data_IF_346750063467
#
_entry.id   IF_346750063467
#
_cell.length_a   1.000
_cell.length_b   1.000
_cell.length_c   1.000
_cell.angle_alpha   90.00
_cell.angle_beta   90.00
_cell.angle_gamma   90.00
#
_symmetry.space_group_name_H-M   'P 1'
#
loop_
_entity.id
_entity.type
_entity.pdbx_description
1 polymer ?
#
# COMPACT_ATOMS: atom_id res chain seq x y z
N UNK A 1 30.24 10.21 -19.12
CA UNK A 1 28.64 9.48 -18.04
C UNK A 1 28.07 10.49 -18.34
N UNK A 2 26.47 10.17 -18.78
CA UNK A 2 25.24 10.94 -18.51
C UNK A 2 24.85 11.57 -17.41
N UNK A 3 24.88 13.02 -16.80
CA UNK A 3 24.52 12.68 -15.68
C UNK A 3 22.90 12.78 -15.55
N UNK A 4 23.15 11.98 -14.13
CA UNK A 4 21.78 11.38 -13.88
C UNK A 4 20.63 12.29 -13.48
N UNK A 5 19.73 12.94 -14.04
CA UNK A 5 19.07 13.84 -13.65
C UNK A 5 17.85 13.11 -12.72
N UNK A 6 17.94 13.50 -11.69
CA UNK A 6 17.12 12.90 -10.49
C UNK A 6 15.96 13.44 -10.75
N UNK A 7 15.15 14.74 -11.03
CA UNK A 7 13.65 14.97 -11.50
C UNK A 7 13.16 14.25 -12.88
N UNK A 8 13.94 13.76 -13.45
CA UNK A 8 12.92 12.81 -14.17
C UNK A 8 12.73 11.41 -13.70
N UNK A 9 14.35 10.73 -12.90
CA UNK A 9 13.50 9.43 -11.62
C UNK A 9 12.38 10.13 -11.06
N UNK A 10 12.16 11.03 -10.67
CA UNK A 10 11.40 11.53 -9.88
C UNK A 10 9.99 11.04 -10.36
N UNK A 11 9.75 11.92 -11.42
CA UNK A 11 8.31 11.78 -12.07
C UNK A 11 7.88 10.69 -12.69
N UNK A 12 9.17 9.47 -13.11
CA UNK A 12 8.85 7.89 -13.17
C UNK A 12 8.18 7.43 -12.16
N UNK A 13 9.45 7.60 -10.89
CA UNK A 13 9.06 7.37 -9.86
C UNK A 13 7.82 7.29 -9.26
N UNK A 14 7.37 8.72 -9.28
CA UNK A 14 6.14 8.99 -8.97
C UNK A 14 4.34 8.35 -10.04
N UNK A 15 4.71 8.33 -10.90
CA UNK A 15 4.33 7.59 -11.64
C UNK A 15 3.85 5.90 -11.73
N UNK A 16 4.90 5.59 -11.34
CA UNK A 16 5.41 3.83 -10.69
C UNK A 16 4.60 3.44 -9.58
N UNK A 17 4.85 4.58 -8.49
CA UNK A 17 4.21 4.56 -7.14
C UNK A 17 2.56 4.79 -7.55
N UNK A 18 1.91 5.56 -7.79
CA UNK A 18 0.44 6.13 -8.21
C UNK A 18 -0.13 4.51 -9.11
N UNK A 19 0.79 3.89 -9.74
CA UNK A 19 0.46 2.77 -10.64
C UNK A 19 0.57 1.92 -9.32
N UNK A 20 1.13 1.37 -8.80
CA UNK A 20 1.27 0.76 -7.27
C UNK A 20 0.08 0.69 -6.69
N UNK A 21 0.07 2.05 -6.16
CA UNK A 21 -0.98 3.17 -4.69
C UNK A 21 -2.06 2.21 -5.54
N UNK A 22 -2.46 2.79 -7.07
CA UNK A 22 -3.70 2.38 -7.59
C UNK A 22 -4.05 0.52 -7.16
N UNK A 23 -3.16 -0.40 -7.79
CA UNK A 23 -3.40 -1.76 -8.15
C UNK A 23 -3.35 -2.25 -6.61
N UNK A 24 -2.37 -1.70 -5.62
CA UNK A 24 -3.33 -2.03 -4.44
C UNK A 24 -4.60 -2.27 -3.75
N UNK A 25 -5.12 -0.50 -3.88
CA UNK A 25 -6.14 -0.77 -3.39
C UNK A 25 -7.51 -0.51 -4.23
N UNK A 26 -7.29 -0.72 -5.55
CA UNK A 26 -8.03 -1.42 -6.75
C UNK A 26 -9.08 -2.71 -5.87
N UNK A 27 -8.54 -3.51 -5.26
CA UNK A 27 -8.81 -5.02 -4.94
C UNK A 27 -9.47 -4.93 -3.63
N UNK A 28 -8.90 -3.94 -2.98
CA UNK A 28 -9.37 -4.60 -1.28
C UNK A 28 -10.55 -4.65 -0.90
N UNK A 29 -11.29 -3.89 -1.15
CA UNK A 29 -12.88 -3.98 -0.95
C UNK A 29 -13.69 -4.63 -1.29
N UNK A 30 -13.27 -5.33 -2.69
CA UNK A 30 -14.00 -6.58 -3.20
C UNK A 30 -13.27 -7.69 -2.85
N UNK A 31 -12.38 -8.23 -2.39
CA UNK A 31 -11.79 -9.65 -2.15
C UNK A 31 -12.80 -10.25 -1.80
N UNK A 32 -13.67 -9.89 -0.15
CA UNK A 32 -14.67 -10.88 0.34
C UNK A 32 -16.11 -11.45 -1.36
N UNK A 33 -16.32 -10.44 -1.99
CA UNK A 33 -17.24 -10.78 -3.22
C UNK A 33 -16.56 -11.43 -3.92
N UNK A 34 -15.28 -11.64 -4.02
CA UNK A 34 -14.24 -12.48 -5.52
C UNK A 34 -14.03 -13.67 -4.28
N UNK A 35 -13.93 -13.63 -2.75
CA UNK A 35 -14.12 -15.14 -2.21
C UNK A 35 -15.24 -15.98 -2.30
N UNK A 36 -16.18 -15.38 -2.44
CA UNK A 36 -17.98 -15.75 -2.09
C UNK A 36 -18.02 -16.16 -4.48
N UNK A 37 -17.76 -15.93 -5.20
CA UNK A 37 -16.95 -16.23 -6.23
C UNK A 37 -16.33 -17.29 -7.17
N UNK A 38 -15.63 -17.49 -5.59
CA UNK A 38 -14.43 -18.82 -5.94
C UNK A 38 -14.89 -20.09 -4.68
N UNK A 39 -16.17 -20.23 -4.61
CA UNK A 39 -17.18 -20.99 -4.15
C UNK A 39 -17.16 -21.05 -2.58
N UNK A 40 -16.99 -19.87 -2.08
CA UNK A 40 -16.63 -20.05 -0.12
C UNK A 40 -18.08 -19.05 0.34
N UNK A 41 -18.85 -19.81 1.21
CA UNK A 41 -20.18 -19.52 1.64
C UNK A 41 -19.31 -18.26 2.35
N UNK A 42 -21.01 -17.23 2.02
CA UNK A 42 -21.01 -15.88 2.57
C UNK A 42 -20.58 -15.70 4.05
N UNK A 43 -20.76 -16.49 4.63
CA UNK A 43 -20.23 -16.60 6.13
C UNK A 43 -18.84 -17.03 6.52
N UNK A 44 -17.97 -17.31 5.60
CA UNK A 44 -16.29 -17.33 5.99
C UNK A 44 -15.69 -16.48 4.72
N UNK A 45 -16.15 -15.63 4.06
CA UNK A 45 -16.15 -14.60 2.83
C UNK A 45 -15.16 -13.56 3.90
N UNK A 46 -15.46 -12.80 4.47
CA UNK A 46 -15.03 -11.96 5.36
C UNK A 46 -13.11 -12.57 5.39
N UNK A 47 -13.88 -13.55 6.62
CA UNK A 47 -12.74 -14.28 7.10
C UNK A 47 -11.44 -14.91 5.67
N UNK A 48 -11.77 -15.84 4.85
CA UNK A 48 -10.76 -15.70 4.04
C UNK A 48 -10.36 -14.47 2.94
N UNK A 49 -11.01 -13.80 2.94
CA UNK A 49 -10.60 -11.81 2.58
C UNK A 49 -9.57 -11.76 3.28
N UNK A 50 -9.60 -11.33 4.99
CA UNK A 50 -8.97 -10.83 5.60
C UNK A 50 -7.45 -11.82 5.83
N UNK A 51 -7.62 -12.82 5.65
CA UNK A 51 -6.94 -14.34 5.43
C UNK A 51 -5.35 -13.95 3.97
N UNK A 52 -6.52 -13.98 2.88
CA UNK A 52 -5.61 -13.52 1.96
C UNK A 52 -4.60 -12.09 2.18
N UNK A 53 -4.91 -11.28 2.42
CA UNK A 53 -4.70 -9.88 2.96
C UNK A 53 -4.09 -10.20 3.84
N UNK A 54 -3.95 -10.85 5.28
CA UNK A 54 -2.50 -11.17 6.67
C UNK A 54 -1.64 -11.87 5.31
N UNK A 55 -1.70 -12.75 4.93
CA UNK A 55 -0.93 -13.41 4.77
C UNK A 55 0.32 -13.02 3.57
N UNK A 56 -0.63 -11.72 2.59
CA UNK A 56 0.30 -11.04 1.80
C UNK A 56 1.06 -10.06 2.84
N UNK A 57 0.68 -9.32 3.59
CA UNK A 57 1.33 -8.32 4.71
C UNK A 57 2.53 -9.37 5.40
N UNK A 58 1.97 -10.20 6.03
CA UNK A 58 2.77 -10.79 6.74
C UNK A 58 4.00 -12.11 5.78
N UNK A 59 3.92 -12.16 4.85
CA UNK A 59 4.65 -12.35 3.74
C UNK A 59 6.23 -11.30 3.43
N UNK A 60 5.30 -10.26 3.36
CA UNK A 60 6.10 -8.72 2.88
C UNK A 60 7.02 -8.73 4.05
N UNK A 61 6.65 -8.97 5.48
CA UNK A 61 7.39 -7.99 6.27
C UNK A 61 8.52 -8.99 6.56
N UNK A 62 8.24 -10.50 6.34
CA UNK A 62 9.74 -10.94 6.53
C UNK A 62 10.52 -11.00 5.61
N UNK A 63 10.24 -11.25 4.31
CA UNK A 63 11.22 -11.35 3.24
C UNK A 63 11.67 -9.63 2.83
N UNK A 64 11.17 -8.52 3.68
CA UNK A 64 11.52 -6.83 3.31
C UNK A 64 13.20 -7.20 3.71
N UNK A 65 13.35 -7.74 4.82
CA UNK A 65 14.66 -7.32 4.98
C UNK A 65 15.44 -8.27 4.29
N UNK A 66 15.33 -9.20 3.43
CA UNK A 66 16.17 -9.86 2.77
C UNK A 66 16.34 -8.85 1.57
N UNK A 67 15.52 -8.64 0.88
CA UNK A 67 14.84 -7.77 -0.36
C UNK A 67 15.71 -6.50 0.14
N UNK A 68 16.03 -5.73 1.25
CA UNK A 68 16.59 -4.54 1.57
C UNK A 68 18.19 -5.03 1.64
N UNK A 69 18.55 -5.98 2.09
CA UNK A 69 20.31 -6.56 1.23
C UNK A 69 20.66 -6.70 0.18
N UNK A 70 19.56 -7.32 -0.61
CA UNK A 70 20.20 -7.47 -2.35
C UNK A 70 19.98 -5.68 -2.60
N UNK A 71 18.88 -4.96 -2.60
CA UNK A 71 18.58 -3.76 -2.82
C UNK A 71 20.27 -2.81 -2.66
N UNK A 72 20.77 -3.52 -1.40
CA UNK A 72 22.26 -2.71 -0.95
C UNK A 72 23.09 -3.35 -1.98
N UNK A 73 23.49 -4.58 -2.23
CA UNK A 73 24.39 -5.23 -2.95
C UNK A 73 24.13 -4.75 -4.33
N UNK A 74 22.82 -4.86 -5.11
CA UNK A 74 22.40 -4.90 -6.73
C UNK A 74 22.08 -3.50 -7.43
N UNK A 75 22.01 -2.70 -6.43
CA UNK A 75 20.43 -1.15 -6.42
C UNK A 75 19.41 -1.34 -6.66
N UNK A 76 19.08 -0.53 -6.16
CA UNK A 76 17.48 -0.22 -6.24
C UNK A 76 16.62 -0.44 -7.49
N UNK A 77 17.30 -0.23 -8.55
CA UNK A 77 16.58 0.09 -10.27
C UNK A 77 16.29 -1.59 -10.46
N UNK A 78 17.29 -2.82 -10.38
CA UNK A 78 16.47 -4.10 -10.78
C UNK A 78 15.88 -4.49 -9.56
N UNK A 79 15.78 -3.85 -8.36
CA UNK A 79 14.47 -4.44 -6.66
C UNK A 79 13.65 -3.95 -7.28
N UNK A 80 13.35 -2.82 -7.99
CA UNK A 80 12.01 -2.21 -8.24
C UNK A 80 11.60 -2.97 -9.70
N UNK A 81 12.16 -3.63 -10.68
CA UNK A 81 11.89 -4.38 -11.75
C UNK A 81 11.09 -5.32 -11.41
N UNK A 82 11.89 -5.94 -10.47
CA UNK A 82 12.04 -7.23 -9.97
C UNK A 82 10.53 -7.45 -9.41
N UNK A 83 10.53 -6.05 -8.20
CA UNK A 83 8.81 -6.66 -7.89
C UNK A 83 8.10 -6.38 -8.64
N UNK A 84 7.66 -5.22 -9.85
CA UNK A 84 6.86 -4.89 -10.50
C UNK A 84 6.45 -6.29 -11.68
N UNK A 85 7.72 -6.59 -11.97
CA UNK A 85 7.73 -7.78 -12.70
C UNK A 85 6.80 -9.26 -11.89
N UNK A 86 6.88 -9.65 -11.03
CA UNK A 86 6.67 -10.25 -9.93
C UNK A 86 4.92 -10.13 -9.39
N UNK A 87 4.86 -9.28 -9.01
CA UNK A 87 4.04 -8.46 -8.44
C UNK A 87 2.53 -8.44 -10.26
N UNK A 88 3.10 -8.38 -11.24
CA UNK A 88 2.37 -8.20 -12.26
C UNK A 88 1.55 -9.94 -12.48
N UNK A 89 2.44 -10.86 -12.32
CA UNK A 89 2.31 -12.17 -12.25
C UNK A 89 1.49 -12.87 -11.30
N UNK A 90 2.03 -11.90 -10.02
CA UNK A 90 1.20 -12.54 -8.96
C UNK A 90 -0.29 -11.76 -8.88
N UNK A 91 -0.91 -10.45 -8.86
CA UNK A 91 -1.63 -9.84 -8.81
C UNK A 91 -2.35 -10.22 -10.18
N UNK A 92 -1.99 -9.92 -11.36
CA UNK A 92 -2.48 -10.70 -12.59
C UNK A 92 -3.31 -11.73 -12.46
N UNK A 93 -2.39 -12.76 -12.30
CA UNK A 93 -2.99 -14.20 -12.04
C UNK A 93 -4.21 -15.03 -11.44
N UNK A 94 -4.28 -13.55 -10.16
CA UNK A 94 -5.60 -13.99 -9.74
C UNK A 94 -6.43 -13.29 -10.62
N UNK A 95 -6.56 -12.90 -11.43
CA UNK A 95 -7.88 -13.02 -12.94
C UNK A 95 -7.90 -15.05 -13.13
N UNK A 96 -7.09 -15.71 -13.01
CA UNK A 96 -7.66 -16.89 -13.33
C UNK A 96 -7.41 -17.65 -11.99
N UNK A 97 -7.36 -17.40 -10.92
CA UNK A 97 -7.38 -18.51 -10.00
C UNK A 97 -8.80 -19.11 -9.55
N UNK A 98 -8.52 -20.74 -9.72
CA UNK A 98 -9.95 -21.34 -9.77
C UNK A 98 -10.36 -21.58 -8.43
N UNK A 99 -9.93 -21.47 -7.10
CA UNK A 99 -10.83 -21.71 -6.11
C UNK A 99 -9.42 -20.92 -5.06
N UNK A 100 -10.25 -20.66 -3.44
CA UNK A 100 -9.47 -19.94 -2.65
C UNK A 100 -8.18 -20.72 -2.39
N UNK A 101 -7.04 -21.59 -2.56
CA UNK A 101 -6.06 -21.68 -1.92
C UNK A 101 -5.04 -21.29 -3.26
N UNK A 102 -5.00 -20.89 -4.25
CA UNK A 102 -4.57 -20.78 -5.43
C UNK A 102 -4.40 -19.12 -5.18
N UNK A 103 -5.73 -18.49 -4.55
CA UNK A 103 -5.79 -17.13 -4.28
C UNK A 103 -4.71 -16.86 -3.24
N UNK A 104 -4.98 -17.82 -2.12
CA UNK A 104 -4.29 -17.39 -1.11
C UNK A 104 -2.46 -17.16 -1.37
N UNK A 105 -2.16 -18.66 -1.92
CA UNK A 105 -1.20 -18.86 -2.41
C UNK A 105 -0.31 -17.49 -3.73
N UNK A 106 -0.85 -17.05 -4.29
CA UNK A 106 -0.56 -16.38 -4.99
C UNK A 106 -0.58 -15.11 -4.12
N UNK A 107 -1.54 -14.39 -3.03
CA UNK A 107 -1.13 -13.39 -2.38
C UNK A 107 0.28 -13.87 -1.40
N UNK A 108 0.36 -14.57 -0.97
CA UNK A 108 1.79 -15.26 -0.18
C UNK A 108 2.71 -14.74 -1.37
N UNK A 109 2.98 -15.13 -2.19
CA UNK A 109 3.70 -15.13 -3.33
C UNK A 109 4.47 -13.06 -3.57
N UNK A 110 2.70 -12.23 -3.79
CA UNK A 110 2.57 -11.18 -3.82
C UNK A 110 3.86 -10.63 -2.78
N UNK A 111 3.60 -11.05 -1.44
CA UNK A 111 4.12 -10.46 0.09
C UNK A 111 5.42 -10.71 -0.63
N UNK A 112 5.70 -11.57 -0.50
CA UNK A 112 7.37 -12.47 -0.69
C UNK A 112 8.42 -11.70 -1.72
N UNK A 113 7.70 -10.99 -2.79
CA UNK A 113 8.21 -10.63 -4.24
C UNK A 113 7.68 -8.69 -3.82
N UNK A 114 7.70 -8.59 -2.98
CA UNK A 114 6.78 -7.02 -2.87
C UNK A 114 8.14 -6.22 -2.61
N UNK A 115 8.08 -4.74 -2.43
CA UNK A 115 9.01 -3.88 -1.98
C UNK A 115 9.05 -2.69 -3.37
N UNK A 116 8.26 -2.22 -4.67
CA UNK A 116 8.52 -1.09 -5.39
C UNK A 116 8.52 -0.49 -4.94
N UNK A 117 7.53 0.42 -3.79
CA UNK A 117 7.44 1.57 -3.40
C UNK A 117 8.68 1.81 -2.28
N UNK A 118 9.12 1.15 -1.59
CA UNK A 118 10.10 1.31 -0.86
C UNK A 118 11.29 1.24 -1.56
N UNK A 119 11.60 0.85 -2.84
CA UNK A 119 13.30 0.68 -3.32
C UNK A 119 12.48 1.89 -3.90
N UNK A 120 11.55 2.70 -4.64
CA UNK A 120 11.68 3.60 -5.17
C UNK A 120 11.52 5.25 -4.02
N UNK A 121 11.51 4.90 -3.06
CA UNK A 121 11.77 5.96 -2.00
C UNK A 121 13.24 6.24 -1.72
N UNK A 122 13.78 4.59 -1.89
CA UNK A 122 15.16 4.58 -1.69
C UNK A 122 16.03 4.88 -2.69
N UNK A 123 15.55 4.78 -4.29
CA UNK A 123 16.11 5.21 -5.18
C UNK A 123 16.25 6.80 -5.12
N UNK A 124 15.75 7.51 -5.10
CA UNK A 124 14.85 9.00 -5.01
C UNK A 124 16.00 9.60 -3.63
N UNK A 125 15.60 8.88 -2.22
CA UNK A 125 16.64 9.93 -1.09
C UNK A 125 18.00 9.52 -1.58
N UNK A 126 18.71 8.78 -2.48
CA UNK A 126 19.65 8.10 -2.80
C UNK A 126 20.27 9.34 -3.75
N UNK A 127 20.07 10.20 -4.57
CA UNK A 127 20.34 10.87 -5.41
C UNK A 127 19.76 12.60 -5.69
N UNK A 128 18.84 12.64 -4.34
CA UNK A 128 18.38 13.84 -4.56
C UNK A 128 19.24 14.63 -3.42
N UNK A 129 19.84 15.81 -3.82
CA UNK A 129 20.27 16.60 -3.07
C UNK A 129 19.92 16.93 -1.72
N UNK A 130 20.67 16.67 -0.56
CA UNK A 130 19.96 16.89 1.18
C UNK A 130 19.08 17.81 1.32
N UNK A 131 19.25 19.56 0.56
CA UNK A 131 18.46 20.49 1.01
C UNK A 131 16.90 20.63 0.11
N UNK A 132 17.26 19.41 -0.70
CA UNK A 132 15.92 18.76 -1.42
C UNK A 132 15.18 17.99 -1.13
N UNK A 133 15.58 16.69 -0.27
CA UNK A 133 14.95 15.57 -0.20
C UNK A 133 13.62 15.57 0.56
N UNK A 134 13.28 16.04 1.46
CA UNK A 134 11.91 16.56 2.28
C UNK A 134 10.77 16.53 0.79
N UNK A 135 11.57 17.70 0.03
CA UNK A 135 10.43 18.09 -1.10
C UNK A 135 10.52 17.07 -1.86
N UNK A 136 11.58 16.36 -2.16
CA UNK A 136 11.26 15.33 -3.60
C UNK A 136 10.60 13.88 -2.76
N UNK A 137 10.91 13.29 -2.10
CA UNK A 137 10.32 12.41 -0.80
C UNK A 137 8.67 12.71 -0.77
N UNK A 138 8.41 14.23 -0.10
CA UNK A 138 6.96 14.08 -0.24
C UNK A 138 6.21 14.52 -1.52
N UNK A 139 6.95 14.93 -2.78
CA UNK A 139 6.23 14.37 -4.16
C UNK A 139 6.04 13.25 -4.31
N UNK A 140 7.06 12.38 -4.01
CA UNK A 140 6.91 10.90 -4.09
C UNK A 140 6.00 10.17 -3.73
N UNK A 141 5.93 10.49 -2.33
CA UNK A 141 4.43 9.99 -1.65
C UNK A 141 3.34 10.36 -2.19
N UNK A 142 3.09 11.30 -2.72
CA UNK A 142 1.70 11.93 -3.60
C UNK A 142 1.32 10.99 -4.46
N UNK A 143 2.33 10.55 -5.38
CA UNK A 143 2.21 9.58 -5.87
C UNK A 143 1.22 8.33 -5.43
N UNK A 144 1.94 7.38 -4.36
CA UNK A 144 0.93 6.69 -3.65
C UNK A 144 -0.50 6.60 -3.27
N UNK A 145 -0.54 8.15 -2.46
CA UNK A 145 -1.60 8.64 -2.11
C UNK A 145 -2.65 9.02 -3.37
N UNK A 146 -2.33 9.25 -4.18
CA UNK A 146 -3.25 9.65 -5.23
C UNK A 146 -3.53 8.43 -5.83
N UNK A 147 -2.55 7.17 -5.90
CA UNK A 147 -3.22 6.15 -6.24
C UNK A 147 -4.33 5.06 -5.55
N UNK A 148 -3.96 5.08 -4.16
CA UNK A 148 -5.01 4.78 -3.29
C UNK A 148 -6.27 5.09 -2.91
N UNK A 149 -6.20 6.40 -3.30
CA UNK A 149 -7.34 7.33 -3.47
C UNK A 149 -8.61 6.85 -4.59
N UNK A 150 -7.75 6.78 -6.06
CA UNK A 150 -8.68 6.81 -7.30
C UNK A 150 -8.46 5.10 -7.38
N UNK A 151 -8.25 4.42 -6.97
CA UNK A 151 -8.30 2.81 -6.98
C UNK A 151 -9.20 1.79 -7.01
N UNK A 152 -10.01 2.56 -5.33
CA UNK A 152 -10.96 2.05 -5.67
C UNK A 152 -12.35 2.11 -6.35
N UNK A 153 -12.03 3.82 -6.70
CA UNK A 153 -13.37 4.42 -7.40
C UNK A 153 -12.92 3.37 -9.09
N UNK A 154 -11.45 3.19 -9.86
CA UNK A 154 -11.72 3.10 -10.78
C UNK A 154 -12.03 1.49 -10.69
N UNK A 155 -11.59 0.79 -9.89
CA UNK A 155 -11.97 -0.45 -9.36
C UNK A 155 -13.22 -1.09 -9.52
N UNK A 156 -14.15 0.07 -8.23
CA UNK A 156 -15.49 -0.54 -8.02
C UNK A 156 -16.18 -0.24 -10.17
N UNK A 157 -15.64 0.75 -10.62
CA UNK A 157 -16.74 0.80 -11.91
C UNK A 157 -16.30 -0.56 -12.75
N UNK A 158 -14.89 -1.00 -13.25
CA UNK A 158 -14.40 -1.61 -13.94
C UNK A 158 -14.95 -3.34 -13.15
N UNK A 159 -15.15 -3.50 -12.01
CA UNK A 159 -15.47 -4.68 -11.73
C UNK A 159 -17.22 -5.02 -11.85
N UNK A 160 -18.16 -3.48 -11.66
CA UNK A 160 -19.48 -3.48 -11.83
C UNK A 160 -19.33 -3.77 -13.63
N UNK A 161 -19.08 -3.54 -14.59
CA UNK A 161 -18.68 -3.31 -15.91
C UNK A 161 -18.77 -4.76 -16.89
N UNK A 162 -17.75 -5.19 -16.23
CA UNK A 162 -16.48 -6.18 -16.41
C UNK A 162 -16.18 -7.08 -15.87
N UNK A 163 -16.91 -7.18 -14.42
CA UNK A 163 -16.41 -8.32 -13.61
C UNK A 163 -15.31 -8.07 -12.81
N UNK A 164 -15.08 -8.64 -11.86
CA UNK A 164 -14.45 -8.67 -10.48
C UNK A 164 -12.91 -9.10 -10.98
N UNK A 165 -12.71 -10.20 -11.89
CA UNK A 165 -11.91 -11.03 -12.29
C UNK A 165 -10.88 -9.69 -13.32
N UNK A 166 -11.68 -9.28 -14.80
CA UNK A 166 -11.39 -8.13 -14.97
C UNK A 166 -10.53 -7.03 -13.90
N UNK A 167 -10.85 -6.77 -12.80
CA UNK A 167 -9.59 -5.78 -12.43
C UNK A 167 -8.36 -6.21 -11.78
N UNK A 168 -8.49 -7.79 -11.77
CA UNK A 168 -7.47 -8.02 -11.52
C UNK A 168 -6.27 -8.14 -12.42
N UNK A 169 -6.76 -7.95 -13.82
CA UNK A 169 -5.93 -7.91 -15.18
C UNK A 169 -5.16 -6.46 -15.41
N UNK A 170 -6.61 -5.79 -14.75
CA UNK A 170 -5.79 -4.15 -14.95
C UNK A 170 -4.68 -3.94 -13.81
N UNK A 171 -5.22 -4.34 -12.46
CA UNK A 171 -3.74 -4.27 -11.82
C UNK A 171 -2.53 -4.67 -12.07
N UNK A 172 -2.91 -6.17 -12.81
CA UNK A 172 -1.65 -6.93 -13.42
C UNK A 172 -0.86 -5.87 -14.68
N UNK A 173 -1.58 -5.09 -15.40
CA UNK A 173 -1.32 -4.14 -16.43
C UNK A 173 -0.62 -3.06 -16.10
N UNK A 174 -1.11 -2.26 -14.57
CA UNK A 174 -0.71 -1.24 -14.17
C UNK A 174 0.74 -1.25 -13.55
N UNK A 175 0.81 -2.70 -13.08
CA UNK A 175 2.10 -3.14 -12.41
C UNK A 175 2.92 -3.65 -13.49
N UNK A 176 2.67 -4.03 -14.32
CA UNK A 176 3.68 -3.94 -15.54
C UNK A 176 4.08 -3.37 -16.26
N UNK A 177 3.20 -2.12 -16.50
CA UNK A 177 3.65 -0.31 -16.39
C UNK A 177 4.85 0.50 -16.06
N UNK A 178 4.66 0.01 -14.51
CA UNK A 178 5.29 0.91 -13.99
C UNK A 178 6.73 -0.53 -14.12
N UNK A 179 7.02 -1.31 -14.32
CA UNK A 179 8.22 -2.33 -14.46
C UNK A 179 8.80 -1.58 -15.91
N UNK A 180 7.69 -2.07 -16.93
CA UNK A 180 8.69 -1.26 -17.93
C UNK A 180 9.22 0.34 -18.29
N UNK A 181 8.15 1.19 -17.35
CA UNK A 181 8.37 2.61 -17.22
C UNK A 181 9.99 2.54 -16.23
N UNK A 182 9.81 1.88 -15.18
CA UNK A 182 11.33 1.41 -14.51
C UNK A 182 12.38 1.00 -15.29
N UNK A 183 12.13 0.01 -16.34
CA UNK A 183 13.22 -0.96 -17.21
C UNK A 183 13.73 0.55 -18.29
N UNK A 184 12.99 1.22 -18.77
CA UNK A 184 12.85 2.32 -19.91
C UNK A 184 14.25 3.61 -19.62
N UNK A 185 13.41 4.51 -18.37
CA UNK A 185 13.21 5.66 -17.97
C UNK A 185 13.93 5.66 -16.64
N UNK A 186 14.45 5.25 -15.35
CA UNK A 186 14.82 4.81 -14.54
C UNK A 186 16.34 4.97 -15.13
N UNK A 187 17.18 6.06 -13.94
CA UNK A 187 18.56 5.59 -14.42
C UNK A 187 18.73 5.56 -12.77
N UNK A 188 20.19 4.10 -12.99
CA UNK A 188 20.89 4.65 -11.55
C UNK A 188 22.02 4.20 -11.59
N UNK A 189 23.25 5.10 -11.28
CA UNK A 189 24.55 4.61 -11.09
C UNK A 189 24.48 4.13 -9.73
N UNK A 190 24.92 2.56 -9.54
CA UNK A 190 25.26 2.17 -8.72
C UNK A 190 26.58 1.60 -8.10
N UNK A 191 26.67 2.34 -6.61
CA UNK A 191 28.49 1.99 -6.12
C UNK A 191 27.74 1.28 -5.41
N UNK A 192 27.94 -0.20 -4.74
CA UNK A 192 27.71 -1.03 -3.47
C UNK A 192 28.56 -0.77 -2.39
N UNK A 193 27.68 -0.70 -1.45
CA UNK A 193 27.77 0.00 0.05
C UNK A 193 28.99 -1.37 0.35
N UNK A 194 30.17 -0.35 0.81
CA UNK A 194 31.15 -1.17 1.50
C UNK A 194 30.75 -1.73 2.82
N UNK A 195 30.48 -2.60 2.87
CA UNK A 195 29.83 -4.04 4.37
C UNK A 195 30.53 -3.24 5.22
N UNK A 196 31.98 -2.46 5.31
CA UNK A 196 32.63 -2.10 6.84
C UNK A 196 31.59 -0.74 7.60
N UNK A 197 30.42 -0.54 6.68
CA UNK A 197 29.74 0.95 7.31
C UNK A 197 28.23 0.42 7.58
N UNK A 198 28.07 -1.01 7.05
CA UNK A 198 26.55 -1.46 8.24
C UNK A 198 26.75 -1.84 9.50
N UNK A 199 25.62 -0.77 10.20
CA UNK A 199 25.78 -0.97 11.98
C UNK A 199 24.79 -1.89 11.90
N UNK A 200 25.62 -3.33 12.94
CA UNK A 200 24.64 -4.11 12.93
C UNK A 200 23.46 -3.97 14.21
N UNK A 201 22.61 -4.23 13.24
CA UNK A 201 20.84 -3.89 13.58
C UNK A 201 20.95 -3.86 15.51
N UNK A 202 21.38 -5.10 15.95
CA UNK A 202 21.78 -4.73 17.21
C UNK A 202 22.28 -3.39 18.49
N UNK A 203 23.39 -2.94 17.58
CA UNK A 203 24.09 -1.54 17.91
C UNK A 203 22.63 -0.57 17.64
N UNK A 204 21.68 -0.12 16.68
CA UNK A 204 20.66 -0.13 16.34
C UNK A 204 19.98 0.52 17.73
N UNK A 205 19.50 -0.99 17.92
CA UNK A 205 18.45 -1.10 19.47
C UNK A 205 19.32 -0.38 20.89
N UNK A 206 20.66 -0.51 20.93
CA UNK A 206 21.38 -0.29 21.71
C UNK A 206 21.76 1.36 21.99
N UNK A 207 21.47 1.68 20.99
CA UNK A 207 22.02 3.17 20.25
C UNK A 207 21.02 4.21 21.12
N UNK A 208 19.77 3.95 21.15
CA UNK A 208 18.14 4.59 20.99
C UNK A 208 18.53 4.53 22.70
N UNK A 209 18.48 6.46 23.03
CA UNK A 209 18.58 7.02 24.49
C UNK A 209 17.16 6.52 24.90
N UNK A 210 16.35 6.33 24.84
CA UNK A 210 14.79 5.95 24.77
C UNK A 210 14.07 5.02 24.35
N UNK A 211 14.38 3.45 24.19
CA UNK A 211 13.70 2.58 23.64
C UNK A 211 12.32 2.43 24.09
N UNK A 212 11.98 2.40 24.97
CA UNK A 212 10.18 3.08 25.20
C UNK A 212 9.33 3.96 24.46
N UNK A 213 9.97 4.98 24.13
CA UNK A 213 9.45 5.75 22.81
C UNK A 213 8.72 5.03 22.06
N UNK A 214 10.50 4.43 21.60
CA UNK A 214 10.29 3.54 20.59
C UNK A 214 9.02 2.58 20.31
N UNK A 215 8.93 1.71 21.28
CA UNK A 215 7.93 0.70 21.66
C UNK A 215 6.52 1.69 21.40
N UNK A 216 6.40 2.31 22.16
CA UNK A 216 5.01 3.05 22.37
C UNK A 216 4.43 3.94 21.28
N UNK A 217 5.58 4.10 20.07
CA UNK A 217 5.22 4.43 18.26
C UNK A 217 4.93 3.65 17.78
N UNK A 218 5.51 2.32 17.71
CA UNK A 218 5.47 1.26 16.78
C UNK A 218 3.82 0.67 17.42
N UNK A 219 3.85 0.59 18.60
CA UNK A 219 2.39 -0.21 19.02
C UNK A 219 1.10 0.67 19.05
N UNK A 220 1.56 2.25 18.97
CA UNK A 220 0.50 3.53 18.92
C UNK A 220 0.56 3.43 16.88
N UNK A 221 1.47 3.35 16.16
CA UNK A 221 1.13 2.96 14.84
C UNK A 221 0.55 1.67 14.83
N UNK A 222 0.62 0.60 15.39
CA UNK A 222 -0.02 -0.50 15.14
C UNK A 222 -1.85 -0.59 14.83
N UNK A 223 -1.95 0.18 16.24
CA UNK A 223 -3.43 0.48 16.91
C UNK A 223 -3.92 1.18 15.88
N UNK A 224 -3.06 1.93 15.15
CA UNK A 224 -3.96 3.11 14.44
C UNK A 224 -4.20 2.12 12.91
N UNK A 225 -3.29 1.37 12.40
CA UNK A 225 -3.34 0.76 10.89
C UNK A 225 -4.03 -0.18 11.00
N UNK A 226 -4.09 -0.79 12.47
CA UNK A 226 -5.07 -2.01 12.28
C UNK A 226 -6.71 -2.10 12.34
N UNK A 227 -6.97 -0.38 13.47
CA UNK A 227 -8.22 0.13 13.11
C UNK A 227 -8.67 0.43 11.70
N UNK A 228 -7.93 1.42 10.89
CA UNK A 228 -8.33 1.74 9.81
C UNK A 228 -8.16 0.68 8.64
N UNK A 229 -7.72 -0.65 8.69
CA UNK A 229 -7.33 -1.48 7.74
C UNK A 229 -8.70 -2.76 8.42
N UNK A 230 -9.36 -2.17 9.07
CA UNK A 230 -10.24 -3.69 9.53
C UNK A 230 -11.51 -3.03 8.62
N UNK A 231 -12.01 -2.08 8.36
CA UNK A 231 -12.89 -1.87 7.69
C UNK A 231 -13.22 -2.25 6.12
N UNK A 232 -12.07 -1.63 5.79
CA UNK A 232 -11.67 -2.19 4.24
C UNK A 232 -12.20 -3.22 3.31
N UNK A 233 -11.61 -4.22 4.22
CA UNK A 233 -12.14 -6.25 3.73
C UNK A 233 -13.59 -6.53 3.91
N UNK A 234 -14.14 -5.44 5.07
CA UNK A 234 -15.78 -6.10 5.07
C UNK A 234 -16.56 -4.80 4.33
N UNK A 235 -16.39 -4.08 4.18
CA UNK A 235 -17.22 -2.66 3.43
C UNK A 235 -18.27 -3.32 2.53
N UNK A 236 -17.80 -4.05 1.30
CA UNK A 236 -18.57 -4.22 0.54
C UNK A 236 -19.80 -4.98 0.79
N UNK A 237 -19.40 -5.91 1.93
CA UNK A 237 -20.47 -6.96 2.85
C UNK A 237 -21.51 -6.20 3.33
N UNK A 238 -20.91 -4.95 4.08
CA UNK A 238 -22.12 -4.24 5.18
C UNK A 238 -22.47 -3.35 4.28
N UNK A 239 -22.34 -2.82 3.24
CA UNK A 239 -23.24 -1.81 2.36
C UNK A 239 -24.60 -2.87 1.69
N UNK A 240 -24.00 -4.32 1.46
CA UNK A 240 -24.85 -5.46 0.93
C UNK A 240 -26.30 -5.10 1.93
N UNK A 241 -25.62 -5.74 3.53
CA UNK A 241 -26.61 -6.12 4.29
C UNK A 241 -27.30 -4.78 4.53
N UNK A 242 -26.91 -3.60 4.44
CA UNK A 242 -27.57 -2.15 4.40
C UNK A 242 -28.65 -2.49 3.43
N UNK A 243 -29.00 -3.45 2.55
CA UNK A 243 -29.81 -3.21 1.26
C UNK A 243 -29.72 -2.84 0.29
N UNK A 244 -28.06 -2.54 -0.22
CA UNK A 244 -27.75 -2.14 -1.49
C UNK A 244 -26.91 -3.08 -2.03
N UNK A 245 -28.16 -3.75 -3.09
CA UNK A 245 -27.85 -4.76 -3.82
C UNK A 245 -27.45 -4.25 -5.43
N UNK A 246 -27.84 -3.25 -5.57
CA UNK A 246 -27.80 -2.60 -7.64
C UNK A 246 -26.11 -1.73 -7.39
N UNK A 247 -25.32 -2.01 -7.93
CA UNK A 247 -24.42 -1.53 -8.34
C UNK A 247 -23.24 -1.56 -7.39
N UNK A 248 -23.28 -2.36 -6.17
CA UNK A 248 -22.66 -3.03 -4.88
C UNK A 248 -21.38 -2.59 -5.17
N UNK A 249 -20.68 -2.99 -5.83
CA UNK A 249 -19.07 -2.64 -5.81
C UNK A 249 -18.62 -1.27 -6.12
N UNK A 250 -19.19 -0.67 -7.48
CA UNK A 250 -19.42 0.93 -7.77
C UNK A 250 -19.48 1.73 -5.98
N UNK A 251 -20.64 1.44 -6.02
CA UNK A 251 -20.74 2.16 -4.45
C UNK A 251 -20.12 1.82 -3.77
N UNK A 252 -19.58 0.59 -3.05
CA UNK A 252 -18.49 0.33 -2.41
C UNK A 252 -17.02 1.01 -2.64
N UNK A 253 -16.85 1.16 -3.69
CA UNK A 253 -15.28 2.20 -4.43
C UNK A 253 -15.69 3.38 -4.24
N UNK A 254 -16.81 3.97 -4.20
CA UNK A 254 -16.84 5.49 -4.22
C UNK A 254 -17.06 5.76 -2.82
N UNK A 255 -17.63 4.69 -1.89
CA UNK A 255 -17.09 5.27 -0.49
C UNK A 255 -15.94 5.49 0.34
N UNK A 256 -15.16 3.98 -0.35
CA UNK A 256 -13.82 3.83 -0.28
C UNK A 256 -12.92 5.22 -0.73
N UNK A 257 -12.95 5.24 -2.00
CA UNK A 257 -12.32 6.61 -2.61
C UNK A 257 -12.72 7.61 -1.45
N UNK A 258 -14.61 8.06 -1.03
CA UNK A 258 -14.67 9.54 0.00
C UNK A 258 -13.94 9.84 1.03
N UNK A 259 -13.56 8.31 1.17
CA UNK A 259 -12.85 8.10 2.50
C UNK A 259 -11.24 8.87 2.57
N UNK A 260 -10.70 8.39 1.57
CA UNK A 260 -9.78 8.90 0.81
C UNK A 260 -9.53 10.63 0.69
N UNK A 261 -10.43 10.91 0.03
CA UNK A 261 -10.46 12.22 -0.35
C UNK A 261 -10.79 13.00 0.68
N UNK A 262 -11.36 12.88 2.13
CA UNK A 262 -11.61 13.55 3.02
C UNK A 262 -10.46 13.84 4.24
N UNK A 263 -9.25 12.16 3.71
CA UNK A 263 -8.32 12.48 4.73
C UNK A 263 -7.22 13.18 4.13
N UNK A 264 -7.15 12.85 2.19
CA UNK A 264 -6.28 13.76 1.98
C UNK A 264 -6.36 15.72 2.39
N UNK A 265 -7.48 15.78 2.33
CA UNK A 265 -8.22 17.62 2.23
C UNK A 265 -7.75 18.01 3.68
N UNK A 266 -8.37 16.71 4.49
CA UNK A 266 -8.20 16.64 6.07
C UNK A 266 -6.21 17.30 6.55
N UNK A 267 -5.36 16.43 5.68
CA UNK A 267 -4.36 15.99 6.01
C UNK A 267 -3.33 17.67 6.39
N UNK A 268 -3.33 18.83 5.06
CA UNK A 268 -3.00 19.71 5.44
C UNK A 268 -3.64 21.08 6.96
N UNK A 269 -4.64 20.46 6.92
CA UNK A 269 -5.47 21.23 8.47
C UNK A 269 -4.69 20.39 9.79
N UNK A 270 -5.11 19.45 9.55
CA UNK A 270 -4.42 18.36 10.93
C UNK A 270 -3.04 19.00 11.31
N UNK A 271 -2.06 18.79 9.58
CA UNK A 271 -0.43 19.66 9.73
C UNK A 271 -0.32 20.58 11.07
N UNK A 272 -1.46 21.42 10.47
CA UNK A 272 -1.01 22.66 10.83
C UNK A 272 -1.46 23.22 12.13
N UNK A 273 -2.34 22.55 12.34
CA UNK A 273 -2.99 22.26 14.11
C UNK A 273 -2.31 21.77 14.93
N UNK A 274 -1.66 20.78 14.38
CA UNK A 274 -0.70 19.66 15.14
C UNK A 274 0.70 20.38 15.26
N UNK A 275 0.75 21.99 14.55
CA UNK A 275 1.99 22.71 14.80
C UNK A 275 1.58 23.51 15.91
N UNK A 276 0.34 24.14 15.84
CA UNK A 276 -0.47 24.87 16.97
C UNK A 276 -0.38 23.99 18.15
N UNK A 277 -0.96 23.23 18.21
CA UNK A 277 -1.79 22.52 19.76
C UNK A 277 -1.12 21.77 20.12
N UNK A 278 0.46 21.42 19.27
CA UNK A 278 1.35 19.75 19.82
C UNK A 278 0.44 18.99 19.13
N UNK A 279 1.21 17.97 18.50
CA UNK A 279 0.95 16.83 17.82
C UNK A 279 0.76 15.72 18.79
N UNK A 280 1.35 15.68 19.70
CA UNK A 280 0.74 14.63 21.36
C UNK A 280 -1.10 14.79 21.60
N UNK A 281 -1.14 15.77 21.55
CA UNK A 281 -2.69 16.26 21.93
C UNK A 281 -3.44 16.23 20.57
N UNK A 282 -2.95 16.56 19.66
CA UNK A 282 -4.13 16.34 18.42
C UNK A 282 -3.74 14.90 18.14
N UNK A 283 -3.10 13.67 18.39
CA UNK A 283 -3.26 12.75 18.40
C UNK A 283 -4.16 12.07 19.33
N UNK A 284 -4.19 12.18 20.70
CA UNK A 284 -5.21 11.88 21.39
C UNK A 284 -6.65 12.24 21.11
N UNK A 285 -6.78 13.20 20.77
CA UNK A 285 -8.20 13.95 20.42
C UNK A 285 -8.93 13.52 19.26
N UNK A 286 -7.65 13.10 18.16
CA UNK A 286 -8.08 12.19 17.34
C UNK A 286 -8.67 10.64 16.98
N UNK A 287 -7.97 10.42 18.22
CA UNK A 287 -8.01 8.81 18.52
C UNK A 287 -9.66 8.65 19.39
N UNK A 288 -9.82 9.40 20.32
CA UNK A 288 -10.73 9.90 20.91
C UNK A 288 -12.27 9.78 19.93
N UNK A 289 -11.53 10.87 19.40
CA UNK A 289 -12.80 10.64 18.10
C UNK A 289 -13.32 9.99 17.47
N UNK A 290 -12.18 9.28 16.57
CA UNK A 290 -12.13 7.51 16.01
C UNK A 290 -13.20 7.01 17.14
N UNK A 291 -12.55 6.74 18.31
CA UNK A 291 -13.95 5.80 19.06
C UNK A 291 -15.46 5.87 19.24
N UNK A 292 -15.45 7.27 19.48
CA UNK A 292 -16.85 8.08 18.86
C UNK A 292 -17.66 7.44 18.11
N UNK A 293 -16.78 7.47 16.50
CA UNK A 293 -17.63 7.12 15.90
C UNK A 293 -17.47 5.47 15.50
N UNK A 294 -16.54 4.50 15.69
CA UNK A 294 -16.83 3.42 15.93
C UNK A 294 -17.89 3.46 16.66
N UNK A 295 -18.04 3.66 17.39
CA UNK A 295 -19.68 3.24 18.65
C UNK A 295 -20.77 3.57 17.70
N UNK A 296 -20.96 4.84 17.04
CA UNK A 296 -21.80 5.27 16.68
C UNK A 296 -22.11 4.38 15.33
N UNK A 297 -21.47 4.42 14.49
CA UNK A 297 -21.28 3.34 13.17
C UNK A 297 -22.27 1.93 14.33
N UNK A 298 -21.49 1.09 15.18
CA UNK A 298 -21.94 -0.44 16.04
C UNK A 298 -23.27 -0.14 15.89
N UNK A 299 -23.89 1.34 16.64
CA UNK A 299 -25.25 1.32 17.05
C UNK A 299 -26.30 1.40 15.95
N UNK A 300 -25.87 2.12 14.55
CA UNK A 300 -26.52 2.22 13.34
C UNK A 300 -26.79 1.21 12.65
N UNK A 301 -26.77 -0.29 12.53
CA UNK A 301 -27.58 -0.91 12.02
C UNK A 301 -28.38 -2.09 12.57
#
# INVERSE_FOLDING_TARGET
>A
MTEINWKDNLRIAWFGNFLTGASISLVVPFMPIFVENLGVGSDQAAFYAGLAISVSAISAALFSPIWGILADKYGRKPMMIRAGLAMTITMGGLAFVPNIYWLIFLRLLNGVFAGFVPNATALIASQVPKEKSGSALGTLSTGVVAGTLTGPFIGGFIAELFGIRTVFLLVGSFLFLAAVLTICFIKEDFQPVAKEKAIPTKELFTSVKYPYLLVNLFLTSFVIQFSAQSIGPILALYVRDLGQTENLLFVSGLIVSSMGFSSMMSAGVMGKLGDKVGNHRLLVVAQLYSVIIYLLCANAS
#
